data_IF_169573730334
#
_entry.id   IF_169573730334
#
_cell.length_a   1.000
_cell.length_b   1.000
_cell.length_c   1.000
_cell.angle_alpha   90.00
_cell.angle_beta   90.00
_cell.angle_gamma   90.00
#
_symmetry.space_group_name_H-M   'P 1'
#
loop_
_entity.id
_entity.type
_entity.pdbx_description
1 polymer ?
#
# COMPACT_ATOMS: atom_id res chain seq x y z
N UNK A 1 -53.42 -9.01 -3.40
CA UNK A 1 -52.60 -9.85 -3.23
C UNK A 1 -51.16 -9.43 -4.48
N UNK A 2 -50.19 -8.48 -3.73
CA UNK A 2 -49.23 -8.47 -4.68
C UNK A 2 -47.79 -9.11 -4.68
N UNK A 3 -47.77 -9.11 -5.35
CA UNK A 3 -45.74 -9.58 -6.10
C UNK A 3 -45.30 -10.77 -5.58
N UNK A 4 -44.72 -11.22 -6.72
CA UNK A 4 -43.64 -12.00 -7.05
C UNK A 4 -42.42 -11.93 -7.02
N UNK A 5 -41.84 -12.49 -6.80
CA UNK A 5 -40.05 -12.87 -6.41
C UNK A 5 -38.95 -11.46 -6.11
N UNK A 6 -38.74 -12.27 -5.60
CA UNK A 6 -36.91 -12.31 -4.62
C UNK A 6 -36.07 -12.21 -5.88
N UNK A 7 -35.58 -10.72 -5.56
CA UNK A 7 -34.35 -10.65 -6.68
C UNK A 7 -33.15 -11.03 -6.12
N UNK A 8 -32.48 -11.81 -7.24
CA UNK A 8 -31.33 -12.70 -6.97
C UNK A 8 -30.22 -11.64 -6.87
N UNK A 9 -29.43 -11.82 -5.28
CA UNK A 9 -28.35 -11.27 -4.71
C UNK A 9 -27.26 -11.71 -5.87
N UNK A 10 -26.65 -10.04 -6.39
CA UNK A 10 -25.85 -10.40 -7.72
C UNK A 10 -24.24 -10.64 -7.32
N UNK A 11 -23.69 -11.35 -6.27
CA UNK A 11 -22.68 -11.48 -6.23
C UNK A 11 -21.80 -10.83 -7.69
N UNK A 12 -21.57 -10.13 -7.67
CA UNK A 12 -20.69 -10.16 -9.23
C UNK A 12 -19.63 -10.27 -8.56
N UNK A 13 -18.76 -11.70 -8.69
CA UNK A 13 -17.46 -12.20 -8.72
C UNK A 13 -16.53 -11.31 -9.67
N UNK A 14 -15.86 -10.68 -9.55
CA UNK A 14 -14.66 -10.03 -10.58
C UNK A 14 -13.15 -10.88 -10.51
N UNK A 15 -13.11 -11.51 -11.12
CA UNK A 15 -12.17 -12.21 -11.71
C UNK A 15 -11.18 -11.17 -12.33
N UNK A 16 -10.15 -11.12 -11.25
CA UNK A 16 -8.87 -10.42 -11.69
C UNK A 16 -7.71 -11.74 -12.43
N UNK A 17 -7.24 -11.03 -13.47
CA UNK A 17 -6.33 -12.25 -14.25
C UNK A 17 -4.74 -12.67 -13.42
N UNK A 18 -4.69 -12.22 -12.34
CA UNK A 18 -3.52 -12.02 -11.39
C UNK A 18 -3.16 -11.20 -10.41
N UNK A 19 -4.16 -10.89 -9.45
CA UNK A 19 -3.25 -9.70 -8.11
C UNK A 19 -2.60 -10.48 -7.35
N UNK A 20 -1.36 -9.77 -7.44
CA UNK A 20 0.04 -10.05 -6.87
C UNK A 20 0.48 -9.11 -5.92
N UNK A 21 1.05 -9.54 -4.27
CA UNK A 21 1.16 -8.76 -3.58
C UNK A 21 2.18 -8.03 -3.59
N UNK A 22 2.79 -6.78 -3.02
CA UNK A 22 3.94 -7.01 -2.51
C UNK A 22 4.25 -6.32 -1.24
N UNK A 23 5.34 -6.57 -0.50
CA UNK A 23 5.51 -5.99 0.89
C UNK A 23 6.50 -4.81 0.81
N UNK A 24 6.51 -4.36 2.08
CA UNK A 24 7.96 -3.44 2.09
C UNK A 24 7.86 -3.51 3.56
N UNK A 25 9.27 -3.79 3.90
CA UNK A 25 10.27 -3.35 4.75
C UNK A 25 10.21 -3.57 6.15
N UNK A 26 11.12 -4.08 6.33
CA UNK A 26 11.68 -4.54 8.06
C UNK A 26 12.95 -3.55 8.33
N UNK A 27 13.13 -2.33 9.31
CA UNK A 27 14.22 -1.93 9.92
C UNK A 27 14.38 -3.25 11.40
N UNK A 28 15.73 -3.94 11.23
CA UNK A 28 16.27 -4.34 11.64
C UNK A 28 16.39 -6.09 12.27
N UNK A 29 17.85 -6.88 12.34
CA UNK A 29 17.99 -8.43 12.23
C UNK A 29 17.54 -9.58 11.56
N UNK A 30 17.59 -9.05 10.08
CA UNK A 30 17.82 -10.10 8.82
C UNK A 30 18.86 -9.77 8.60
N UNK A 31 19.97 -10.83 9.02
CA UNK A 31 21.45 -10.75 8.11
C UNK A 31 20.76 -11.32 6.64
N UNK A 32 20.65 -10.58 5.36
CA UNK A 32 21.02 -11.02 4.42
C UNK A 32 21.21 -10.00 3.47
N UNK A 33 22.13 -10.11 2.74
CA UNK A 33 23.18 -9.35 1.70
C UNK A 33 22.30 -8.15 1.31
N UNK A 34 22.65 -7.09 0.91
CA UNK A 34 21.89 -6.07 0.49
C UNK A 34 21.71 -6.38 -1.26
N UNK A 35 20.93 -6.48 -2.01
CA UNK A 35 20.72 -6.75 -3.39
C UNK A 35 19.51 -5.93 -4.05
N UNK A 36 20.11 -4.95 -4.71
CA UNK A 36 19.50 -4.17 -5.18
C UNK A 36 18.94 -4.09 -6.27
N UNK A 37 18.38 -5.33 -7.08
CA UNK A 37 17.26 -6.12 -7.89
C UNK A 37 17.50 -7.55 -7.21
N UNK A 38 15.84 -7.99 -7.31
CA UNK A 38 15.23 -9.46 -7.34
C UNK A 38 14.42 -9.82 -8.60
N UNK A 39 14.54 -10.63 -9.14
CA UNK A 39 14.13 -10.89 -10.60
C UNK A 39 13.35 -12.47 -10.44
N UNK A 40 11.69 -12.13 -11.20
CA UNK A 40 10.83 -13.07 -10.94
C UNK A 40 10.44 -13.63 -11.76
N UNK A 41 10.04 -14.39 -12.11
CA UNK A 41 9.70 -15.30 -13.59
C UNK A 41 8.21 -15.98 -13.49
N UNK A 42 7.29 -15.41 -14.56
CA UNK A 42 6.05 -15.83 -14.56
C UNK A 42 5.51 -15.65 -15.90
N UNK A 43 5.94 -16.45 -16.75
CA UNK A 43 5.23 -15.88 -18.07
C UNK A 43 5.79 -14.57 -18.39
N UNK A 44 5.71 -13.70 -17.64
CA UNK A 44 6.14 -12.26 -18.18
C UNK A 44 7.36 -11.52 -16.71
N UNK A 45 8.19 -11.78 -17.16
CA UNK A 45 9.61 -11.61 -16.07
C UNK A 45 9.20 -9.98 -15.15
N UNK A 46 9.22 -10.08 -13.88
CA UNK A 46 9.20 -8.94 -12.72
C UNK A 46 10.28 -8.70 -12.61
N UNK A 47 10.63 -7.60 -12.14
CA UNK A 47 11.80 -7.09 -11.80
C UNK A 47 11.25 -6.16 -10.05
N UNK A 48 11.96 -6.74 -9.25
CA UNK A 48 11.56 -4.86 -8.00
C UNK A 48 13.08 -4.73 -7.58
N UNK A 49 13.55 -3.80 -7.86
CA UNK A 49 14.64 -2.89 -7.72
C UNK A 49 14.83 -2.02 -7.02
N UNK A 50 15.90 -1.30 -6.64
CA UNK A 50 15.96 0.16 -5.59
C UNK A 50 17.29 0.40 -6.57
N UNK A 51 16.56 2.25 -6.65
CA UNK A 51 18.05 2.49 -7.60
C UNK A 51 19.23 2.78 -6.53
N UNK A 52 20.54 3.29 -6.86
CA UNK A 52 21.59 3.44 -6.45
C UNK A 52 21.81 4.42 -5.39
N UNK A 53 21.01 5.58 -5.77
CA UNK A 53 20.98 6.70 -4.95
C UNK A 53 19.91 6.53 -3.68
N UNK A 54 19.07 5.57 -4.01
CA UNK A 54 18.33 5.18 -2.74
C UNK A 54 19.16 4.22 -1.30
N UNK A 55 19.81 3.32 -2.35
CA UNK A 55 21.22 2.94 -1.44
C UNK A 55 21.55 3.84 -0.29
N UNK A 56 22.54 4.25 -1.51
CA UNK A 56 23.37 5.68 -0.46
C UNK A 56 22.54 6.38 0.42
N UNK A 57 21.57 7.17 -0.16
CA UNK A 57 20.80 7.64 0.89
C UNK A 57 20.24 6.65 1.70
N UNK A 58 19.57 5.77 1.70
CA UNK A 58 18.79 4.80 3.09
C UNK A 58 19.64 3.82 2.83
N UNK A 59 20.41 3.95 4.27
CA UNK A 59 21.66 2.42 4.18
C UNK A 59 20.75 1.04 4.20
N UNK A 60 20.25 1.11 5.20
CA UNK A 60 19.27 0.22 5.74
C UNK A 60 18.28 -0.48 4.97
N UNK A 61 17.33 0.21 3.88
CA UNK A 61 16.12 -0.13 3.14
C UNK A 61 16.59 -1.54 2.63
N UNK A 62 15.08 -1.72 2.63
CA UNK A 62 15.09 -3.26 2.10
C UNK A 62 13.62 -3.06 1.53
N UNK A 63 13.63 -4.20 0.29
CA UNK A 63 11.99 -4.44 -0.09
C UNK A 63 11.77 -6.15 -0.35
N UNK A 64 10.79 -6.36 0.08
CA UNK A 64 10.32 -7.94 -0.49
C UNK A 64 8.84 -8.03 -0.30
N UNK A 65 8.82 -8.68 -2.03
CA UNK A 65 7.74 -9.03 -2.33
C UNK A 65 7.55 -10.18 -2.09
N UNK A 66 6.00 -10.45 -2.08
CA UNK A 66 5.25 -12.01 -1.71
C UNK A 66 4.45 -11.73 -3.41
N UNK A 67 4.31 -12.72 -4.15
CA UNK A 67 3.54 -12.60 -5.42
C UNK A 67 2.22 -13.80 -5.03
N UNK A 68 1.39 -13.82 -5.26
CA UNK A 68 0.24 -14.70 -4.91
C UNK A 68 -0.44 -14.72 -5.88
N UNK A 69 -0.91 -16.00 -6.32
CA UNK A 69 -0.83 -16.38 -7.80
C UNK A 69 -2.82 -16.65 -7.73
N UNK A 70 -3.96 -16.51 -8.53
CA UNK A 70 -5.33 -17.19 -8.74
C UNK A 70 -6.18 -16.26 -7.45
N UNK A 71 -5.23 -15.26 -6.91
CA UNK A 71 -6.13 -14.50 -5.87
C UNK A 71 -7.71 -14.47 -5.80
N UNK A 72 -8.71 -14.59 -5.69
CA UNK A 72 -10.20 -14.21 -5.84
C UNK A 72 -9.86 -13.01 -4.89
N UNK A 73 -10.79 -11.79 -5.24
CA UNK A 73 -10.92 -10.37 -4.60
C UNK A 73 -12.28 -10.89 -3.96
N UNK A 74 -12.70 -10.62 -2.89
CA UNK A 74 -14.09 -11.02 -2.07
C UNK A 74 -13.91 -9.99 -0.88
N UNK A 75 -14.91 -9.67 -0.75
CA UNK A 75 -15.69 -9.02 0.65
C UNK A 75 -15.41 -10.44 1.80
N UNK A 76 -15.23 -9.71 3.27
CA UNK A 76 -14.95 -10.69 4.06
C UNK A 76 -15.59 -9.52 5.22
N UNK A 77 -15.83 -10.56 6.15
CA UNK A 77 -16.35 -10.03 8.08
C UNK A 77 -15.60 -8.76 8.19
N UNK A 78 -15.64 -7.81 8.45
CA UNK A 78 -15.13 -6.80 8.27
C UNK A 78 -13.85 -7.19 9.97
N UNK A 79 -14.96 -7.36 10.25
CA UNK A 79 -14.11 -8.08 11.91
C UNK A 79 -13.29 -9.52 12.33
N UNK A 80 -13.17 -9.65 10.74
CA UNK A 80 -12.55 -11.25 10.81
C UNK A 80 -10.89 -10.91 11.51
N UNK A 81 -9.86 -9.91 11.05
CA UNK A 81 -8.95 -9.58 11.57
C UNK A 81 -9.00 -9.00 13.22
N UNK A 82 -10.28 -8.68 13.63
CA UNK A 82 -10.45 -8.07 14.84
C UNK A 82 -9.57 -8.78 16.37
N UNK A 83 -9.88 -9.79 16.25
CA UNK A 83 -9.18 -10.71 17.31
C UNK A 83 -7.47 -10.68 17.29
N UNK A 84 -6.73 -10.43 16.13
CA UNK A 84 -5.46 -10.06 15.74
C UNK A 84 -4.79 -8.70 16.45
N UNK A 85 -5.51 -8.07 16.01
CA UNK A 85 -5.31 -6.74 16.10
C UNK A 85 -5.85 -5.45 17.65
N UNK A 86 -6.82 -6.38 17.84
CA UNK A 86 -7.40 -6.01 19.58
C UNK A 86 -6.72 -5.56 20.45
N UNK A 87 -5.45 -6.29 20.71
CA UNK A 87 -4.65 -5.21 21.57
C UNK A 87 -3.81 -4.59 21.99
N UNK A 88 -4.04 -3.79 20.62
CA UNK A 88 -3.21 -1.95 20.31
C UNK A 88 -4.07 -1.35 20.22
N UNK A 89 -5.61 -1.64 20.67
CA UNK A 89 -6.34 -0.51 21.59
C UNK A 89 -5.54 -0.16 23.09
N UNK A 90 -5.45 -1.32 23.53
CA UNK A 90 -4.63 -1.64 25.04
C UNK A 90 -3.56 -0.36 24.95
N UNK A 91 -2.64 -0.95 24.36
CA UNK A 91 -0.74 -0.66 23.92
C UNK A 91 -1.16 1.36 23.75
N UNK A 92 -2.08 1.69 23.06
CA UNK A 92 -2.22 3.11 22.38
C UNK A 92 -3.29 3.74 23.55
N UNK A 93 -3.68 3.00 24.90
CA UNK A 93 -4.14 3.81 25.59
C UNK A 93 -2.91 5.08 26.90
N UNK A 94 -1.99 4.34 26.53
CA UNK A 94 -0.73 4.49 27.35
C UNK A 94 0.40 5.40 26.63
N UNK A 95 0.16 5.22 25.33
CA UNK A 95 1.35 5.73 24.33
C UNK A 95 0.41 6.77 23.05
N UNK A 96 1.05 7.62 22.76
CA UNK A 96 0.94 8.55 21.99
C UNK A 96 1.57 7.73 20.53
N UNK A 97 0.59 7.90 19.35
CA UNK A 97 1.09 7.34 18.13
C UNK A 97 2.04 7.54 17.28
N UNK A 98 2.27 9.49 18.00
CA UNK A 98 4.14 9.80 17.30
C UNK A 98 5.17 9.21 18.35
N UNK A 99 4.76 8.84 19.66
CA UNK A 99 5.72 7.88 20.49
C UNK A 99 6.42 6.86 19.59
N UNK A 100 5.72 5.86 18.78
CA UNK A 100 5.84 4.87 18.33
C UNK A 100 7.43 4.86 17.38
N UNK A 101 8.33 4.10 17.42
CA UNK A 101 9.81 4.40 16.95
C UNK A 101 9.42 4.25 15.40
N UNK A 102 8.54 3.36 14.56
CA UNK A 102 8.52 3.55 13.56
C UNK A 102 7.74 4.37 12.52
N UNK A 103 6.84 5.40 13.48
CA UNK A 103 6.30 6.54 13.15
C UNK A 103 7.05 7.20 13.51
N UNK A 104 8.00 7.41 14.31
CA UNK A 104 9.37 8.54 14.24
C UNK A 104 9.85 8.42 13.10
N UNK A 105 10.49 7.34 12.77
CA UNK A 105 11.43 7.05 11.22
C UNK A 105 10.36 7.55 10.04
N UNK A 106 9.36 7.26 9.85
CA UNK A 106 8.67 7.61 8.59
C UNK A 106 8.21 9.12 8.87
N UNK A 107 8.24 9.73 9.68
CA UNK A 107 8.05 11.21 10.28
C UNK A 107 9.55 12.25 9.89
N UNK A 108 10.43 11.28 10.48
CA UNK A 108 11.98 12.23 10.07
C UNK A 108 12.12 12.05 8.52
N UNK A 109 12.04 10.67 7.71
CA UNK A 109 11.77 10.71 6.46
C UNK A 109 11.22 11.69 5.93
N UNK A 110 10.18 11.68 6.03
CA UNK A 110 9.32 12.62 5.28
C UNK A 110 9.83 14.30 5.57
N UNK A 111 10.38 14.54 6.27
CA UNK A 111 10.52 16.15 6.33
C UNK A 111 12.02 15.75 6.00
N UNK A 112 12.81 15.20 5.78
CA UNK A 112 14.08 15.16 4.45
C UNK A 112 13.50 14.90 2.98
N UNK A 113 12.23 14.49 2.80
CA UNK A 113 11.57 14.87 1.84
C UNK A 113 10.70 16.31 1.44
N UNK A 114 11.25 17.05 2.52
CA UNK A 114 10.45 18.23 2.50
C UNK A 114 9.03 18.33 2.93
N UNK A 115 8.31 17.25 3.03
CA UNK A 115 6.61 16.98 3.79
C UNK A 115 6.72 17.54 5.03
N UNK A 116 5.60 18.44 5.85
CA UNK A 116 5.21 18.74 7.02
C UNK A 116 4.09 16.69 7.56
N UNK A 117 5.35 16.28 8.64
CA UNK A 117 4.72 14.86 9.23
C UNK A 117 3.85 15.11 9.88
N UNK A 118 2.98 16.53 10.21
CA UNK A 118 1.77 16.34 10.80
C UNK A 118 0.65 16.76 9.67
N UNK A 119 0.71 16.85 8.23
CA UNK A 119 0.18 16.56 7.22
C UNK A 119 0.16 15.02 6.55
N UNK A 120 1.18 14.87 6.42
CA UNK A 120 1.65 13.57 5.91
C UNK A 120 1.97 12.36 6.29
N UNK A 121 1.54 11.50 6.64
CA UNK A 121 1.76 9.91 7.37
C UNK A 121 1.99 8.71 6.46
N UNK A 122 2.84 8.15 6.40
CA UNK A 122 2.93 7.10 6.24
C UNK A 122 1.54 5.49 6.48
N UNK A 123 1.73 4.63 5.83
CA UNK A 123 0.25 3.94 5.80
C UNK A 123 0.17 3.30 6.62
N UNK A 124 1.15 2.93 7.48
CA UNK A 124 1.00 2.85 8.97
C UNK A 124 0.77 3.24 9.71
N UNK A 125 1.23 4.16 9.57
CA UNK A 125 0.62 5.56 10.72
C UNK A 125 -0.86 6.39 10.48
N UNK A 126 -1.13 6.28 9.47
CA UNK A 126 -2.74 6.21 8.79
C UNK A 126 -3.55 4.99 9.30
N UNK A 127 -3.36 3.95 8.90
CA UNK A 127 -4.07 3.21 9.56
C UNK A 127 -3.98 2.80 10.85
N UNK A 128 -3.70 3.08 11.85
CA UNK A 128 -2.84 3.21 13.05
C UNK A 128 -4.08 3.93 13.77
N UNK A 129 -3.93 5.09 12.99
CA UNK A 129 -4.35 6.09 13.88
C UNK A 129 -6.22 6.49 13.30
N UNK A 130 -6.66 5.77 12.32
CA UNK A 130 -8.09 5.15 12.03
C UNK A 130 -8.68 4.29 12.57
N UNK A 131 -7.83 2.60 13.49
CA UNK A 131 -8.30 2.29 13.99
C UNK A 131 -8.11 2.04 15.19
N UNK A 132 -7.38 3.16 15.89
CA UNK A 132 -7.85 3.64 17.40
C UNK A 132 -9.12 4.49 17.37
N UNK A 133 -8.98 5.59 16.43
CA UNK A 133 -10.43 5.97 16.36
C UNK A 133 -11.51 5.16 16.19
N UNK A 134 -11.59 4.01 16.21
CA UNK A 134 -12.84 2.99 15.75
C UNK A 134 -13.24 3.27 14.26
N UNK A 135 -12.75 3.32 13.55
CA UNK A 135 -13.34 4.01 12.03
C UNK A 135 -12.84 2.49 11.84
N UNK A 136 -13.88 1.56 10.97
CA UNK A 136 -13.60 0.33 10.47
C UNK A 136 -12.78 0.47 8.66
N UNK A 137 -11.67 0.26 9.20
CA UNK A 137 -10.98 0.36 7.79
C UNK A 137 -10.04 -1.06 7.55
N UNK A 138 -11.49 -1.84 8.09
CA UNK A 138 -11.06 -3.55 7.40
C UNK A 138 -12.34 -3.93 7.18
N UNK A 139 -12.75 -4.17 6.22
CA UNK A 139 -14.22 -4.79 5.25
C UNK A 139 -14.04 -4.06 3.68
N UNK A 140 -12.66 -3.66 3.37
CA UNK A 140 -12.45 -3.13 2.11
C UNK A 140 -12.44 -4.83 1.01
N UNK A 141 -11.74 -5.38 1.06
CA UNK A 141 -11.96 -7.19 0.65
C UNK A 141 -11.02 -7.78 1.72
N UNK A 142 -10.74 -8.99 1.82
CA UNK A 142 -9.60 -10.18 1.97
C UNK A 142 -8.04 -9.51 2.02
N UNK A 143 -8.21 -8.83 0.09
CA UNK A 143 -6.77 -8.60 0.05
C UNK A 143 -6.12 -7.51 1.16
N UNK A 144 -7.10 -6.61 0.96
CA UNK A 144 -6.87 -5.36 1.78
C UNK A 144 -6.62 -5.12 3.13
N UNK A 145 -7.44 -6.24 3.64
CA UNK A 145 -7.50 -6.26 4.87
C UNK A 145 -7.03 -7.09 5.43
N UNK A 146 -6.06 -7.83 4.75
CA UNK A 146 -4.80 -8.88 5.31
C UNK A 146 -3.92 -8.12 5.14
N UNK A 147 -3.22 -7.35 4.19
CA UNK A 147 -1.71 -6.69 4.56
C UNK A 147 -1.97 -5.14 5.36
N UNK A 148 -3.00 -4.70 5.76
CA UNK A 148 -3.20 -3.95 6.40
C UNK A 148 -3.22 -4.44 7.95
N UNK A 149 -3.81 -5.58 8.20
CA UNK A 149 -3.71 -5.95 9.40
C UNK A 149 -2.49 -6.88 9.43
N UNK A 150 -1.81 -7.06 9.03
CA UNK A 150 -0.44 -7.39 9.20
C UNK A 150 0.66 -5.63 9.18
N UNK A 151 0.06 -5.05 8.31
CA UNK A 151 0.80 -4.03 8.91
C UNK A 151 0.77 -3.10 9.93
N UNK A 152 -0.50 -2.88 10.37
CA UNK A 152 -0.97 -2.80 12.16
C UNK A 152 0.01 -3.95 13.12
N UNK A 153 0.18 -5.16 12.85
CA UNK A 153 0.48 -6.19 13.65
C UNK A 153 2.20 -6.25 14.12
N UNK A 154 2.92 -6.12 12.59
CA UNK A 154 4.21 -5.91 12.47
C UNK A 154 4.86 -4.09 12.77
N UNK A 155 3.88 -3.22 12.82
CA UNK A 155 4.17 -1.70 12.74
C UNK A 155 4.76 -1.19 11.66
N UNK A 156 4.53 -2.02 10.04
CA UNK A 156 5.69 -1.71 8.89
C UNK A 156 4.26 -1.45 7.89
N UNK A 157 5.26 -0.89 6.81
CA UNK A 157 3.99 0.03 5.77
C UNK A 157 4.48 -1.37 4.70
N UNK A 158 2.76 -2.06 4.66
CA UNK A 158 2.85 -3.10 3.38
C UNK A 158 1.66 -2.62 2.32
N UNK A 159 2.07 -3.17 1.15
CA UNK A 159 1.10 -2.57 -0.12
C UNK A 159 0.81 -3.49 -1.04
N UNK A 160 -0.31 -3.45 -2.00
CA UNK A 160 -0.52 -4.41 -2.69
C UNK A 160 -0.59 -3.64 -4.17
N UNK A 161 -0.18 -4.73 -5.29
CA UNK A 161 -0.68 -3.74 -6.70
C UNK A 161 -1.13 -4.94 -7.43
N UNK A 162 -1.83 -4.51 -8.29
CA UNK A 162 -2.12 -5.82 -9.71
C UNK A 162 -1.39 -5.93 -10.42
N UNK A 163 -0.22 -6.76 -10.42
CA UNK A 163 0.89 -6.68 -11.36
C UNK A 163 0.72 -6.83 -13.25
N UNK A 164 -0.47 -7.42 -13.38
CA UNK A 164 -1.21 -7.06 -14.80
C UNK A 164 -1.08 -5.93 -15.41
N UNK A 165 -1.52 -4.85 -14.43
CA UNK A 165 -1.26 -3.27 -14.80
C UNK A 165 0.07 -2.55 -14.51
N UNK A 166 1.13 -3.76 -14.25
CA UNK A 166 2.48 -2.93 -14.13
C UNK A 166 3.22 -3.29 -15.26
N UNK A 167 4.18 -2.58 -15.97
CA UNK A 167 4.89 -2.61 -17.05
C UNK A 167 6.32 -2.90 -16.21
N UNK A 168 6.47 -4.29 -16.38
CA UNK A 168 8.41 -4.77 -16.25
C UNK A 168 8.29 -4.62 -15.33
N UNK A 169 8.98 -3.75 -14.40
CA UNK A 169 9.23 -3.54 -12.77
C UNK A 169 8.69 -2.63 -11.89
N UNK A 170 8.76 -2.75 -10.76
CA UNK A 170 8.52 -1.64 -9.72
C UNK A 170 10.18 -1.16 -9.45
N UNK A 171 10.39 0.28 -9.59
CA UNK A 171 11.72 0.37 -9.33
C UNK A 171 11.09 1.30 -8.14
N UNK A 172 12.15 1.75 -6.70
CA UNK A 172 12.10 2.75 -5.65
C UNK A 172 13.02 3.41 -5.96
N UNK A 173 13.21 4.89 -5.96
CA UNK A 173 13.72 5.82 -6.96
C UNK A 173 13.27 7.26 -6.08
N UNK A 174 14.11 8.19 -6.26
CA UNK A 174 13.77 9.32 -6.32
C UNK A 174 12.92 10.03 -7.82
N UNK A 175 11.93 10.96 -7.57
CA UNK A 175 10.77 11.78 -8.50
C UNK A 175 12.01 11.85 -9.37
N UNK A 176 11.62 11.79 -10.87
CA UNK A 176 12.17 12.91 -12.04
C UNK A 176 12.02 14.51 -11.79
N UNK A 177 12.56 14.87 -12.54
CA UNK A 177 12.17 16.63 -12.52
C UNK A 177 11.04 16.79 -13.46
N UNK A 178 9.88 17.23 -13.31
CA UNK A 178 9.10 17.51 -13.77
C UNK A 178 8.02 16.35 -13.73
N UNK A 179 8.58 14.97 -13.16
CA UNK A 179 7.30 14.19 -12.80
C UNK A 179 6.02 14.33 -11.85
N UNK A 180 4.84 13.85 -12.73
CA UNK A 180 3.72 14.15 -11.62
C UNK A 180 3.02 12.55 -11.60
N UNK A 181 2.28 13.13 -10.40
CA UNK A 181 1.55 11.75 -9.91
C UNK A 181 -0.01 12.00 -9.83
N UNK A 182 -1.25 11.44 -10.25
CA UNK A 182 -2.04 11.47 -9.53
C UNK A 182 -2.48 10.54 -8.41
N UNK A 183 -2.62 11.34 -7.47
CA UNK A 183 -3.00 10.37 -5.77
C UNK A 183 -4.32 9.75 -5.86
N UNK A 184 -4.51 8.88 -5.01
CA UNK A 184 -6.11 8.22 -5.01
C UNK A 184 -6.61 9.20 -4.46
N UNK A 185 -7.70 9.39 -5.65
CA UNK A 185 -8.84 10.09 -4.78
C UNK A 185 -9.12 11.67 -5.01
N UNK A 186 -7.77 11.83 -5.82
CA UNK A 186 -7.56 13.29 -6.52
C UNK A 186 -7.93 13.35 -7.85
N UNK A 187 -8.63 14.56 -8.20
CA UNK A 187 -8.99 15.07 -9.76
C UNK A 187 -8.06 15.31 -10.67
N UNK A 188 -6.79 16.16 -9.96
CA UNK A 188 -5.61 16.51 -10.81
C UNK A 188 -4.04 15.64 -9.93
N UNK A 189 -3.15 15.74 -11.27
CA UNK A 189 -1.78 15.22 -10.76
C UNK A 189 -1.01 16.63 -9.84
N UNK A 190 -0.45 16.22 -8.96
CA UNK A 190 0.51 16.51 -8.18
C UNK A 190 2.02 16.83 -8.45
N UNK A 191 2.45 17.58 -8.59
CA UNK A 191 3.89 17.45 -9.21
C UNK A 191 5.07 17.00 -8.19
N UNK A 192 5.54 16.36 -8.08
CA UNK A 192 6.60 15.77 -7.66
C UNK A 192 8.39 16.69 -7.35
N UNK A 193 8.58 16.93 -6.44
CA UNK A 193 9.93 17.56 -6.09
C UNK A 193 11.01 16.54 -6.37
N UNK A 194 12.28 17.04 -6.66
CA UNK A 194 13.37 15.71 -7.24
C UNK A 194 13.35 15.08 -5.57
N UNK A 195 13.38 15.59 -4.40
CA UNK A 195 13.70 14.76 -2.74
C UNK A 195 12.71 13.93 -2.89
N UNK A 196 11.48 13.91 -3.49
CA UNK A 196 10.34 12.79 -3.25
C UNK A 196 10.81 11.67 -4.11
N UNK A 197 10.46 10.27 -2.98
CA UNK A 197 10.54 8.89 -3.40
C UNK A 197 9.30 8.36 -3.46
N UNK A 198 9.63 7.58 -4.82
CA UNK A 198 8.48 7.20 -5.32
C UNK A 198 8.57 5.61 -5.71
N UNK A 199 7.44 4.53 -5.54
CA UNK A 199 7.47 3.49 -6.17
C UNK A 199 7.06 3.61 -7.96
N UNK A 200 7.75 3.21 -9.18
CA UNK A 200 7.57 3.54 -10.04
C UNK A 200 7.70 2.35 -11.34
N UNK A 201 6.62 1.90 -12.14
CA UNK A 201 7.49 1.12 -13.13
C UNK A 201 7.92 1.91 -14.86
N UNK A 202 7.69 1.40 -15.66
CA UNK A 202 8.20 1.99 -16.82
C UNK A 202 7.37 3.08 -17.72
N UNK A 203 6.42 3.02 -16.96
CA UNK A 203 5.34 4.06 -17.57
C UNK A 203 5.34 5.22 -16.91
N UNK A 204 5.02 5.19 -15.19
CA UNK A 204 3.90 5.39 -13.87
C UNK A 204 4.77 5.54 -13.14
N UNK A 205 4.36 6.36 -12.04
CA UNK A 205 4.42 6.59 -10.91
C UNK A 205 3.03 5.93 -10.48
N UNK A 206 3.58 4.92 -9.37
CA UNK A 206 2.62 3.79 -8.72
C UNK A 206 2.14 4.52 -7.80
N UNK A 207 3.23 5.53 -6.65
CA UNK A 207 2.96 5.70 -5.29
C UNK A 207 4.13 6.90 -5.56
N UNK A 208 3.31 8.32 -5.40
CA UNK A 208 4.03 9.22 -4.82
C UNK A 208 4.39 9.42 -2.94
N UNK A 209 5.64 9.93 -2.80
CA UNK A 209 5.84 9.98 -1.49
C UNK A 209 5.99 8.83 -0.56
N UNK A 210 6.72 7.81 -0.60
CA UNK A 210 7.02 7.10 0.23
C UNK A 210 6.02 5.98 1.46
N UNK A 211 5.36 5.03 0.94
CA UNK A 211 4.40 4.40 1.27
C UNK A 211 3.55 5.36 2.07
N UNK A 212 2.85 6.53 1.64
CA UNK A 212 2.04 7.73 1.74
C UNK A 212 0.42 6.88 1.74
N UNK A 213 0.01 5.89 0.96
CA UNK A 213 -1.35 6.34 0.63
C UNK A 213 -1.52 4.27 0.09
N UNK A 214 -1.28 3.51 0.74
CA UNK A 214 -1.51 2.13 0.42
C UNK A 214 -2.94 2.08 1.08
N UNK A 215 -3.50 2.57 1.87
CA UNK A 215 -4.92 2.05 2.67
C UNK A 215 -6.27 1.70 0.97
N UNK A 216 -6.08 1.77 -0.16
CA UNK A 216 -6.91 0.80 -0.76
C UNK A 216 -5.90 0.27 -2.44
N UNK A 217 -7.18 -0.29 -2.59
CA UNK A 217 -6.41 -1.00 -3.97
C UNK A 217 -7.14 -0.27 -5.24
N UNK A 218 -7.66 1.29 -5.02
CA UNK A 218 -8.18 2.07 -5.65
C UNK A 218 -7.38 2.00 -6.94
N UNK A 219 -6.23 2.28 -7.05
CA UNK A 219 -5.80 2.69 -8.59
C UNK A 219 -5.71 1.98 -9.38
N UNK A 220 -6.88 0.44 -9.13
CA UNK A 220 -6.84 -0.57 -10.36
C UNK A 220 -8.37 -1.21 -9.82
N UNK A 221 -9.26 -0.48 -9.09
CA UNK A 221 -10.90 -0.74 -9.45
C UNK A 221 -11.39 0.14 -9.92
N UNK A 222 -11.01 1.89 -10.03
CA UNK A 222 -11.31 2.35 -10.57
C UNK A 222 -11.72 2.46 -11.95
N UNK A 223 -10.79 1.96 -12.89
CA UNK A 223 -11.46 2.03 -14.49
C UNK A 223 -12.46 1.59 -14.89
N UNK A 224 -13.40 0.78 -14.02
CA UNK A 224 -14.51 -0.08 -13.93
C UNK A 224 -16.11 1.28 -13.68
N UNK A 225 -15.98 1.94 -12.50
CA UNK A 225 -16.40 3.03 -12.49
C UNK A 225 -17.00 3.91 -13.17
N UNK A 226 -16.47 4.29 -14.72
CA UNK A 226 -17.22 5.02 -15.68
C UNK A 226 -17.93 4.41 -16.47
N UNK A 227 -18.79 3.52 -16.03
CA UNK A 227 -19.52 2.84 -16.80
C UNK A 227 -21.53 2.91 -15.70
N UNK A 228 -21.63 4.25 -15.12
CA UNK A 228 -23.31 4.27 -14.51
C UNK A 228 -23.54 5.47 -14.04
N UNK A 229 -23.50 6.42 -15.09
CA UNK A 229 -24.65 7.59 -15.10
C UNK A 229 -25.58 7.05 -16.37
N UNK A 230 -26.12 6.67 -15.60
CA UNK A 230 -28.03 6.73 -16.19
C UNK A 230 -28.74 5.96 -14.86
#
# INVERSE_FOLDING_TARGET
MKHHRKTSNNEKNIRMGGLKFYCIYSMEHLQTKSRGRTNFHMGKLYTLSIEKEMLEKFKDIHLTGIIVKNLKVKSINPNFFEPYISGLNELYKQQDVTENEEVKKWRNIYKEMGLKPSKYHCSFESILRRYLKGFNFLGINNVVDSYNSVSLLHQKCIGGYDLDKIQNKITLRFAKEGETCLPIGASEPISLSKNSVVYADEEKVLCSYWNLEILSIQKLLKIQKTLYSL
#
